data_IF_826952531455
#
_entry.id   IF_826952531455
#
_cell.length_a   1.000
_cell.length_b   1.000
_cell.length_c   1.000
_cell.angle_alpha   90.00
_cell.angle_beta   90.00
_cell.angle_gamma   90.00
#
_symmetry.space_group_name_H-M   'P 1'
#
loop_
_entity.id
_entity.type
_entity.pdbx_description
1 polymer ?
#
# COMPACT_ATOMS: atom_id res chain seq x y z
N UNK A 1 -67.26 -17.63 23.91
CA UNK A 1 -66.68 -17.81 21.92
C UNK A 1 -65.26 -17.07 21.64
N UNK A 2 -63.96 -17.21 21.85
CA UNK A 2 -62.96 -16.98 21.55
C UNK A 2 -62.47 -16.09 20.36
N UNK A 3 -61.78 -15.22 20.34
CA UNK A 3 -60.72 -14.48 19.05
C UNK A 3 -61.10 -13.12 19.13
N UNK A 4 -60.25 -12.19 19.59
CA UNK A 4 -59.10 -11.82 18.55
C UNK A 4 -58.65 -10.14 19.11
N UNK A 5 -57.68 -10.85 20.08
CA UNK A 5 -56.34 -9.30 20.49
C UNK A 5 -55.76 -9.45 20.10
N UNK A 6 -55.16 -11.02 19.66
CA UNK A 6 -53.19 -11.82 19.45
C UNK A 6 -53.18 -10.91 18.16
N UNK A 7 -53.83 -10.94 17.07
CA UNK A 7 -53.31 -10.10 15.82
C UNK A 7 -52.92 -8.66 16.05
N UNK A 8 -53.75 -7.47 16.64
CA UNK A 8 -52.96 -6.13 16.55
C UNK A 8 -51.67 -5.98 17.11
N UNK A 9 -51.45 -6.70 18.21
CA UNK A 9 -50.35 -6.93 18.88
C UNK A 9 -48.57 -7.23 18.36
N UNK A 10 -48.99 -8.52 17.38
CA UNK A 10 -48.71 -9.23 16.34
C UNK A 10 -48.05 -8.22 15.04
N UNK A 11 -48.96 -7.47 14.35
CA UNK A 11 -48.96 -6.60 13.10
C UNK A 11 -48.33 -5.55 13.99
N UNK A 12 -48.55 -4.92 15.33
CA UNK A 12 -47.77 -4.03 15.52
C UNK A 12 -46.13 -4.47 15.82
N UNK A 13 -45.84 -5.19 16.33
CA UNK A 13 -44.29 -6.02 16.57
C UNK A 13 -43.77 -6.01 15.02
N UNK A 14 -44.29 -6.17 14.32
CA UNK A 14 -44.08 -6.74 13.00
C UNK A 14 -44.04 -5.32 11.93
N UNK A 15 -44.52 -4.30 12.32
CA UNK A 15 -44.30 -2.77 11.55
C UNK A 15 -42.98 -2.13 12.26
N UNK A 16 -42.91 -2.79 13.59
CA UNK A 16 -41.55 -1.84 14.11
C UNK A 16 -40.95 -2.91 13.82
N UNK A 17 -40.72 -3.96 13.86
CA UNK A 17 -39.42 -4.65 13.49
C UNK A 17 -39.11 -4.48 11.62
N UNK A 18 -40.32 -3.96 10.95
CA UNK A 18 -40.11 -3.93 9.85
C UNK A 18 -39.34 -2.25 9.40
N UNK A 19 -39.88 -1.49 10.29
CA UNK A 19 -39.23 -0.11 10.10
C UNK A 19 -37.43 -0.08 10.65
N UNK A 20 -37.53 -1.05 11.98
CA UNK A 20 -36.04 -1.44 12.34
C UNK A 20 -35.09 -1.95 11.72
N UNK A 21 -35.35 -2.15 10.30
CA UNK A 21 -35.04 -3.20 9.27
C UNK A 21 -34.58 -2.47 7.92
N UNK A 22 -35.71 -1.33 8.23
CA UNK A 22 -35.56 0.01 6.94
C UNK A 22 -34.08 1.23 6.88
N UNK A 23 -34.32 1.16 8.61
CA UNK A 23 -33.59 2.37 9.05
C UNK A 23 -31.94 2.16 8.44
N UNK A 24 -31.89 0.52 9.04
CA UNK A 24 -30.49 -0.46 8.68
C UNK A 24 -30.23 -0.29 7.52
N UNK A 25 -30.96 -0.23 6.39
CA UNK A 25 -30.69 -0.65 4.94
C UNK A 25 -29.85 0.76 3.97
N UNK A 26 -30.38 1.85 4.80
CA UNK A 26 -29.79 3.04 3.97
C UNK A 26 -27.92 3.60 4.61
N UNK A 27 -27.33 2.38 5.26
CA UNK A 27 -25.84 2.89 5.39
C UNK A 27 -24.98 2.42 4.58
N UNK A 28 -25.18 2.17 3.40
CA UNK A 28 -24.28 2.40 2.26
C UNK A 28 -23.89 3.31 1.18
N UNK A 29 -23.11 3.80 0.93
CA UNK A 29 -22.57 4.86 -0.19
C UNK A 29 -22.05 6.05 -0.46
N UNK A 30 -21.39 6.35 0.97
CA UNK A 30 -20.36 7.62 1.00
C UNK A 30 -19.01 7.28 0.28
N UNK A 31 -19.47 7.57 -1.55
CA UNK A 31 -18.44 8.19 -2.26
C UNK A 31 -17.81 9.35 -2.28
N UNK A 32 -17.21 9.79 -1.45
CA UNK A 32 -16.32 11.04 -1.73
C UNK A 32 -14.71 10.61 -2.30
N UNK A 33 -15.06 11.04 -3.72
CA UNK A 33 -13.79 11.09 -4.73
C UNK A 33 -13.42 12.60 -4.84
N UNK A 34 -13.16 13.49 -3.57
CA UNK A 34 -12.74 14.45 -4.09
C UNK A 34 -11.48 14.57 -4.45
N UNK A 35 -10.89 15.03 -5.77
CA UNK A 35 -9.82 15.21 -6.40
C UNK A 35 -9.30 16.41 -6.17
N UNK A 36 -9.16 16.92 -4.63
CA UNK A 36 -8.45 18.19 -4.09
C UNK A 36 -7.18 18.00 -4.94
N UNK A 37 -6.32 18.95 -5.74
CA UNK A 37 -5.63 19.42 -6.00
C UNK A 37 -5.12 20.79 -4.86
N UNK A 38 -5.15 20.25 -3.38
CA UNK A 38 -4.17 20.79 -2.56
C UNK A 38 -3.12 20.95 -2.73
N UNK A 39 -2.29 21.87 -3.20
CA UNK A 39 -0.71 21.75 -2.72
C UNK A 39 -0.58 21.93 -1.38
N UNK A 40 -0.49 20.65 -0.90
CA UNK A 40 -0.46 20.32 0.53
C UNK A 40 0.89 20.63 0.92
N UNK A 41 1.01 21.64 2.35
CA UNK A 41 2.49 21.71 2.57
C UNK A 41 3.53 20.06 2.79
N UNK A 42 4.35 20.27 1.77
CA UNK A 42 4.59 18.83 1.38
C UNK A 42 5.95 18.07 2.51
N UNK A 43 5.25 18.32 3.69
CA UNK A 43 6.55 18.01 4.76
C UNK A 43 6.42 16.64 5.03
N UNK A 44 5.66 15.99 4.50
CA UNK A 44 5.72 14.67 4.61
C UNK A 44 6.36 14.01 3.38
N UNK A 45 6.86 12.72 3.79
CA UNK A 45 7.48 11.77 3.06
C UNK A 45 6.25 11.64 1.79
N UNK A 46 6.87 11.03 0.78
CA UNK A 46 6.17 10.91 -0.80
C UNK A 46 7.24 9.67 -0.94
N UNK A 47 6.45 8.71 -1.86
CA UNK A 47 7.30 7.75 -3.14
C UNK A 47 6.57 8.48 -4.39
N UNK A 48 7.20 8.57 -5.00
CA UNK A 48 6.72 9.81 -5.97
C UNK A 48 6.80 8.77 -7.88
N UNK A 49 7.85 7.84 -7.47
CA UNK A 49 7.91 7.32 -9.25
C UNK A 49 8.93 5.81 -8.25
N UNK A 50 8.31 4.50 -8.55
CA UNK A 50 9.25 3.56 -9.02
C UNK A 50 9.10 2.61 -10.31
N UNK A 51 10.04 1.85 -10.42
CA UNK A 51 10.13 0.99 -12.02
C UNK A 51 10.94 -0.08 -11.39
N UNK A 52 10.73 -1.34 -12.14
CA UNK A 52 11.35 -2.81 -11.84
C UNK A 52 11.47 -3.05 -13.06
N UNK A 53 13.29 -2.84 -13.71
CA UNK A 53 13.77 -2.70 -14.41
C UNK A 53 13.84 -3.82 -15.30
N UNK A 54 13.67 -5.14 -14.09
CA UNK A 54 14.22 -6.76 -14.86
C UNK A 54 12.79 -7.89 -14.54
N UNK A 55 12.33 -7.98 -15.68
CA UNK A 55 11.12 -8.88 -15.32
C UNK A 55 11.36 -10.12 -16.13
N UNK A 56 11.67 -11.13 -16.00
CA UNK A 56 12.16 -12.26 -16.90
C UNK A 56 13.14 -12.49 -17.62
N UNK A 57 14.43 -13.05 -16.84
CA UNK A 57 15.37 -13.66 -17.57
C UNK A 57 15.71 -14.79 -17.13
N UNK A 58 17.02 -15.80 -18.27
CA UNK A 58 17.24 -16.80 -18.02
C UNK A 58 17.88 -17.26 -16.85
N UNK A 59 18.23 -18.62 -16.16
CA UNK A 59 19.31 -18.51 -14.56
C UNK A 59 20.75 -17.33 -15.00
N UNK A 60 21.27 -17.18 -13.84
CA UNK A 60 21.81 -15.51 -13.87
C UNK A 60 21.94 -14.57 -13.73
N UNK A 61 20.29 -13.91 -13.50
CA UNK A 61 19.52 -13.01 -14.04
C UNK A 61 20.09 -11.61 -12.69
N UNK A 62 20.28 -10.14 -12.92
CA UNK A 62 20.36 -9.19 -12.80
C UNK A 62 18.87 -8.80 -12.01
N UNK A 63 18.15 -8.42 -11.06
CA UNK A 63 16.68 -8.04 -10.93
C UNK A 63 17.38 -6.52 -10.29
N UNK A 64 16.54 -5.51 -10.82
CA UNK A 64 17.04 -4.06 -10.27
C UNK A 64 15.89 -3.19 -10.05
N UNK A 65 15.42 -3.38 -8.48
CA UNK A 65 14.39 -2.31 -8.25
C UNK A 65 14.65 -0.90 -7.74
N UNK A 66 13.81 0.10 -8.29
CA UNK A 66 13.98 1.59 -8.27
C UNK A 66 12.96 2.12 -7.47
N UNK A 67 13.75 3.11 -6.40
CA UNK A 67 12.45 4.07 -5.56
C UNK A 67 12.98 5.15 -5.90
N UNK A 68 12.20 6.25 -6.32
CA UNK A 68 12.16 7.39 -6.21
C UNK A 68 11.46 7.82 -4.57
N UNK A 69 11.92 9.12 -3.56
CA UNK A 69 11.19 9.06 -2.88
C UNK A 69 11.13 11.15 -2.63
N UNK A 70 10.24 11.82 -1.97
CA UNK A 70 10.37 12.97 -2.38
C UNK A 70 9.94 13.60 -0.44
N UNK A 71 10.40 14.21 0.14
CA UNK A 71 9.82 15.08 1.40
C UNK A 71 10.84 15.80 2.33
N UNK A 72 10.39 16.83 2.90
CA UNK A 72 10.51 18.18 3.31
C UNK A 72 10.61 18.25 4.92
N UNK A 73 11.87 17.37 5.30
CA UNK A 73 12.94 17.17 4.87
C UNK A 73 13.09 15.86 4.05
N UNK A 74 14.19 15.76 3.49
CA UNK A 74 14.48 14.41 2.48
C UNK A 74 14.52 13.10 3.31
N UNK A 75 13.20 12.26 3.16
CA UNK A 75 13.14 11.24 3.41
C UNK A 75 14.55 10.28 3.30
N UNK A 76 14.63 9.10 4.32
CA UNK A 76 15.85 8.03 4.08
C UNK A 76 14.91 6.80 3.82
N UNK A 77 15.70 6.21 2.64
CA UNK A 77 14.72 5.10 2.21
C UNK A 77 15.25 3.80 2.71
N UNK A 78 14.72 2.85 3.41
CA UNK A 78 14.56 1.36 3.45
C UNK A 78 13.98 0.62 2.84
N UNK A 79 14.83 -0.88 2.12
CA UNK A 79 14.05 -1.66 1.64
C UNK A 79 13.60 -3.20 2.12
N UNK A 80 12.78 -3.50 2.02
CA UNK A 80 12.02 -4.62 2.94
C UNK A 80 11.99 -6.02 1.90
N UNK A 81 11.64 -6.75 2.17
CA UNK A 81 11.12 -8.38 1.50
C UNK A 81 10.36 -8.77 2.34
N UNK A 82 8.57 -9.13 1.82
CA UNK A 82 7.57 -9.82 2.39
C UNK A 82 7.34 -9.52 4.50
N UNK A 83 7.75 -7.80 4.38
CA UNK A 83 7.75 -7.45 5.26
C UNK A 83 9.00 -6.89 6.61
N UNK A 84 9.47 -8.11 6.16
CA UNK A 84 11.43 -8.03 6.76
C UNK A 84 12.10 -6.92 6.27
N UNK A 85 12.73 -6.43 7.13
CA UNK A 85 14.10 -5.51 6.40
C UNK A 85 14.98 -6.09 6.27
N UNK A 86 15.30 -5.49 4.19
CA UNK A 86 16.34 -6.61 4.16
C UNK A 86 17.72 -6.60 4.63
N UNK A 87 18.36 -7.55 4.91
CA UNK A 87 19.54 -8.17 5.50
C UNK A 87 20.44 -7.84 4.28
N UNK A 88 22.18 -7.18 4.65
CA UNK A 88 23.23 -7.33 3.44
C UNK A 88 23.16 -8.78 3.08
N UNK A 89 23.41 -9.05 1.87
CA UNK A 89 23.76 -10.33 1.23
C UNK A 89 24.85 -9.99 0.19
N UNK A 90 25.89 -11.35 0.13
CA UNK A 90 27.04 -10.89 -0.99
C UNK A 90 25.72 -10.65 -2.21
N UNK A 91 25.17 -11.07 -3.15
CA UNK A 91 24.40 -10.93 -3.99
C UNK A 91 23.51 -9.84 -3.86
N UNK A 92 23.17 -8.61 -2.63
CA UNK A 92 22.67 -7.76 -2.62
C UNK A 92 23.38 -6.38 -2.53
N UNK A 93 23.15 -5.44 -3.65
CA UNK A 93 23.70 -4.24 -3.48
C UNK A 93 22.78 -3.68 -3.71
N UNK A 94 22.84 -2.01 -2.56
CA UNK A 94 21.74 -1.00 -2.58
C UNK A 94 23.06 0.24 -3.33
N UNK A 95 21.84 1.02 -3.90
CA UNK A 95 22.72 1.86 -4.48
C UNK A 95 21.94 3.31 -3.87
N UNK A 96 22.31 4.35 -3.54
CA UNK A 96 21.35 5.20 -3.00
C UNK A 96 22.32 7.05 -3.44
N UNK A 97 21.59 8.02 -4.09
CA UNK A 97 21.96 9.26 -4.52
C UNK A 97 20.82 10.51 -4.19
N UNK A 98 21.33 11.09 -3.57
CA UNK A 98 20.23 12.56 -3.65
C UNK A 98 19.98 12.86 -4.87
N UNK A 99 19.09 13.32 -4.89
CA UNK A 99 18.36 14.23 -6.41
C UNK A 99 18.53 15.35 -6.31
N UNK A 100 18.25 15.89 -5.01
CA UNK A 100 18.05 17.58 -4.53
C UNK A 100 18.07 17.03 -2.94
N UNK A 101 17.86 18.41 -2.43
CA UNK A 101 17.64 18.98 -1.07
C UNK A 101 16.54 18.37 -0.43
N UNK A 102 15.47 17.67 -1.21
CA UNK A 102 14.61 17.13 -0.74
C UNK A 102 13.68 16.08 -1.65
N UNK A 103 14.46 15.32 -2.46
CA UNK A 103 14.29 14.08 -3.43
C UNK A 103 15.42 12.97 -3.01
N UNK A 104 15.08 12.00 -3.22
CA UNK A 104 16.10 10.70 -3.09
C UNK A 104 15.76 9.65 -4.35
N UNK A 105 17.01 8.94 -4.55
CA UNK A 105 17.01 7.87 -5.78
C UNK A 105 17.39 6.85 -4.72
N UNK A 106 16.97 5.60 -4.83
CA UNK A 106 17.54 4.40 -4.21
C UNK A 106 17.18 3.49 -5.23
N UNK A 107 18.54 2.75 -5.52
CA UNK A 107 18.11 0.99 -6.25
C UNK A 107 18.85 -0.17 -5.32
N UNK A 108 17.90 -0.81 -5.06
CA UNK A 108 18.33 -2.51 -4.81
C UNK A 108 18.69 -2.89 -6.18
N UNK A 109 19.94 -3.82 -6.14
CA UNK A 109 20.18 -4.70 -6.91
C UNK A 109 20.80 -6.04 -6.46
N UNK A 110 19.95 -6.95 -7.25
CA UNK A 110 20.59 -8.81 -7.01
C UNK A 110 20.65 -8.99 -7.69
N UNK A 111 22.30 -9.77 -7.97
CA UNK A 111 22.94 -9.68 -9.08
C UNK A 111 23.88 -11.36 -7.94
N UNK A 112 23.71 -12.50 -8.63
CA UNK A 112 22.45 -13.05 -9.34
C UNK A 112 21.57 -13.12 -8.87
N UNK A 113 20.16 -12.79 -9.06
CA UNK A 113 19.20 -13.49 -8.48
C UNK A 113 18.64 -14.50 -9.26
N UNK A 114 18.37 -15.40 -7.52
CA UNK A 114 17.66 -16.78 -7.98
C UNK A 114 16.30 -17.00 -7.66
N UNK A 115 15.37 -17.93 -7.82
CA UNK A 115 14.07 -18.31 -7.37
C UNK A 115 13.33 -17.66 -6.02
N UNK A 116 14.67 -18.02 -5.11
CA UNK A 116 14.50 -17.64 -3.76
C UNK A 116 13.87 -15.92 -3.30
N UNK A 117 14.22 -15.35 -4.61
CA UNK A 117 14.15 -13.53 -4.61
C UNK A 117 12.96 -13.40 -5.09
N UNK A 118 12.32 -14.52 -5.43
CA UNK A 118 10.95 -13.79 -5.74
C UNK A 118 10.10 -13.44 -4.13
N UNK A 119 9.14 -12.80 -4.06
CA UNK A 119 8.55 -12.02 -3.57
C UNK A 119 7.47 -11.02 -3.26
N UNK A 120 7.59 -10.24 -2.10
CA UNK A 120 7.02 -8.90 -2.19
C UNK A 120 7.99 -7.65 -1.43
N UNK A 121 8.42 -7.20 -2.71
CA UNK A 121 9.68 -6.06 -1.89
C UNK A 121 8.49 -4.48 -1.51
N UNK A 122 9.31 -3.91 -0.52
CA UNK A 122 8.91 -2.86 -0.23
C UNK A 122 9.85 -1.57 -0.18
N UNK A 123 9.56 -0.20 -0.67
CA UNK A 123 10.52 0.61 -0.36
C UNK A 123 9.53 1.20 0.48
N UNK A 124 10.39 1.96 1.77
CA UNK A 124 10.06 2.62 2.91
C UNK A 124 10.66 3.72 2.66
N UNK A 125 10.36 5.18 2.75
CA UNK A 125 10.89 6.52 2.33
C UNK A 125 9.93 6.89 4.08
N UNK A 126 10.82 6.73 4.62
CA UNK A 126 10.22 7.85 6.18
C UNK A 126 10.85 9.21 6.76
N UNK A 127 10.40 10.48 7.08
CA UNK A 127 11.19 11.47 7.27
C UNK A 127 10.57 11.81 9.13
N UNK A 128 11.03 13.01 9.41
CA UNK A 128 10.30 13.19 10.64
C UNK A 128 8.67 13.35 10.72
N UNK A 129 8.31 13.54 9.72
CA UNK A 129 6.45 13.75 9.54
C UNK A 129 5.91 12.86 9.67
N UNK A 130 6.43 11.58 8.27
CA UNK A 130 5.71 11.02 8.69
C UNK A 130 6.43 9.48 7.64
N UNK A 131 6.13 8.46 7.38
CA UNK A 131 6.35 7.23 6.84
C UNK A 131 5.27 6.60 5.66
N UNK A 132 5.99 6.75 4.76
CA UNK A 132 5.48 6.00 3.51
C UNK A 132 5.74 4.65 2.76
N UNK A 133 4.93 3.78 2.56
CA UNK A 133 5.46 2.36 2.10
C UNK A 133 5.17 2.47 0.43
N UNK A 134 5.94 1.50 -0.36
CA UNK A 134 5.27 1.01 -1.72
C UNK A 134 5.51 -0.26 -2.08
N UNK A 135 4.85 -1.40 -2.32
CA UNK A 135 5.00 -2.64 -2.66
C UNK A 135 4.66 -2.98 -4.14
N UNK A 136 5.97 -3.68 -4.70
CA UNK A 136 5.96 -4.36 -5.64
C UNK A 136 6.45 -5.87 -5.58
N UNK A 137 5.52 -6.60 -6.04
CA UNK A 137 6.16 -7.98 -6.73
C UNK A 137 6.21 -8.23 -7.63
N UNK A 138 7.47 -9.43 -7.11
CA UNK A 138 8.84 -9.43 -7.89
C UNK A 138 8.27 -11.16 -8.55
N UNK A 139 7.82 -11.34 -9.56
CA UNK A 139 7.61 -12.53 -9.44
C UNK A 139 8.52 -13.12 -10.81
N UNK A 140 9.11 -14.21 -11.00
CA UNK A 140 9.26 -15.32 -12.23
C UNK A 140 8.50 -16.07 -13.07
N UNK A 141 8.28 -16.07 -14.48
CA UNK A 141 7.74 -16.57 -15.14
C UNK A 141 8.39 -17.35 -16.15
N UNK A 142 8.54 -18.61 -16.37
CA UNK A 142 8.78 -19.54 -17.15
C UNK A 142 8.82 -18.99 -18.64
#
# INVERSE_FOLDING_TARGET
MFFSSSNSSLLFSILISALILFTIVEARGGRRGGKGRGKTNLQFAQVAEFSLISSQLPDNSVKKLICKAYGEPRPMIKWYKEGAEMQPKPNVHYYEKPLSKNKIWSKLEIDPATMGDQGIYACVANNQYGVMAKNFKAEYTY
#
